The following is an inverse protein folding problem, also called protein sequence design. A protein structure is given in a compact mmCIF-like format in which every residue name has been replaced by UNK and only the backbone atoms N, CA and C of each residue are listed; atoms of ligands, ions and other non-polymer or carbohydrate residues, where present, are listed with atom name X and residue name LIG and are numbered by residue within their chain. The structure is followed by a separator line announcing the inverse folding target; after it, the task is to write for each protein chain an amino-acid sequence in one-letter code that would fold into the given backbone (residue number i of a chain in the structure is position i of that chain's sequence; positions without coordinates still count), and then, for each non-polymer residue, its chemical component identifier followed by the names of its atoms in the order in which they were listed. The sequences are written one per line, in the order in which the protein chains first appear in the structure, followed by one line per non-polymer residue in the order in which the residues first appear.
data_IF_907162510999
#
_entry.id   IF_907162510999
#
_cell.length_a   1.000
_cell.length_b   1.000
_cell.length_c   1.000
_cell.angle_alpha   90.00
_cell.angle_beta   90.00
_cell.angle_gamma   90.00
#
_symmetry.space_group_name_H-M   'P 1'
#
loop_
_entity.id
_entity.type
_entity.pdbx_description
1 polymer ?
#
# COMPACT_ATOMS: atom_id res chain seq x y z
N UNK A 1 -5.25 -3.98 -15.75
CA UNK A 1 -6.71 -3.20 -15.49
C UNK A 1 -6.58 -2.30 -14.69
N UNK A 2 -6.40 -1.10 -14.19
CA UNK A 2 -6.98 -0.15 -13.29
C UNK A 2 -8.49 -0.48 -12.40
N UNK A 3 -8.50 -1.10 -11.49
CA UNK A 3 -10.02 -1.54 -10.70
C UNK A 3 -10.80 0.36 -10.51
N UNK A 4 -11.88 0.29 -10.39
CA UNK A 4 -12.38 2.03 -10.34
C UNK A 4 -11.95 2.16 -8.89
N UNK A 5 -12.15 0.81 -7.87
CA UNK A 5 -12.28 1.36 -6.67
C UNK A 5 -10.37 1.80 -6.45
N UNK A 6 -11.17 2.84 -5.20
CA UNK A 6 -10.00 3.66 -4.87
C UNK A 6 -9.21 3.12 -3.88
N UNK A 7 -8.41 2.01 -3.93
CA UNK A 7 -8.16 1.17 -2.66
C UNK A 7 -6.67 2.66 -2.20
N UNK A 8 -6.57 2.36 -0.47
CA UNK A 8 -5.80 3.38 0.31
C UNK A 8 -4.41 2.82 0.92
N UNK A 9 -3.47 3.27 0.76
CA UNK A 9 -1.99 2.77 1.35
C UNK A 9 -2.09 3.72 2.54
N UNK A 10 -1.86 3.45 3.76
CA UNK A 10 -1.95 3.46 5.17
C UNK A 10 0.09 3.56 5.32
N UNK A 11 0.20 4.93 5.80
CA UNK A 11 1.70 4.00 6.65
C UNK A 11 1.88 4.26 8.32
N UNK A 12 1.96 3.11 8.73
CA UNK A 12 2.14 2.81 9.92
C UNK A 12 3.54 3.24 10.58
N UNK A 13 3.47 4.05 11.78
CA UNK A 13 5.03 3.88 12.30
C UNK A 13 4.62 2.79 13.42
N UNK A 14 5.24 1.98 13.74
CA UNK A 14 5.55 1.09 14.85
C UNK A 14 6.86 1.02 15.38
N UNK A 15 6.73 1.05 16.65
CA UNK A 15 8.29 0.49 17.67
C UNK A 15 8.64 -0.61 17.39
N UNK A 16 9.94 -0.57 17.16
CA UNK A 16 10.85 -2.24 16.48
C UNK A 16 10.77 -2.47 17.87
N UNK A 17 9.85 -3.57 18.13
CA UNK A 17 10.26 -4.85 19.04
C UNK A 17 8.95 -6.09 18.51
N UNK A 18 9.46 -6.91 19.28
CA UNK A 18 8.53 -8.13 19.07
C UNK A 18 7.04 -8.24 19.40
N UNK A 19 6.50 -8.47 18.49
CA UNK A 19 4.61 -8.78 18.56
C UNK A 19 3.74 -7.29 18.14
N UNK A 20 4.58 -5.80 17.58
CA UNK A 20 4.09 -4.92 17.01
C UNK A 20 3.74 -4.93 16.22
N UNK A 21 3.67 -5.81 15.01
CA UNK A 21 3.27 -6.31 13.42
C UNK A 21 2.14 -6.85 14.10
N UNK A 22 2.54 -7.93 15.12
CA UNK A 22 0.73 -8.58 15.46
C UNK A 22 0.06 -8.06 16.02
N UNK A 23 0.58 -7.44 17.00
CA UNK A 23 -0.61 -6.40 17.29
C UNK A 23 -1.27 -5.42 16.45
N UNK A 24 -0.33 -5.06 15.39
CA UNK A 24 -1.47 -4.13 14.30
C UNK A 24 -2.23 -5.31 13.29
N UNK A 25 -1.75 -6.32 13.33
CA UNK A 25 -3.14 -7.30 12.24
C UNK A 25 -3.83 -7.98 13.54
N UNK A 26 -4.05 -8.07 14.40
CA UNK A 26 -4.84 -8.42 15.35
C UNK A 26 -6.07 -7.01 15.59
N UNK A 27 -5.94 -5.56 15.52
CA UNK A 27 -6.25 -4.50 15.78
C UNK A 27 -7.02 -4.10 14.27
N UNK A 28 -6.60 -4.43 13.59
CA UNK A 28 -7.29 -4.46 12.26
C UNK A 28 -8.61 -5.79 11.96
N UNK A 29 -7.87 -6.74 12.31
CA UNK A 29 -8.99 -7.74 12.34
C UNK A 29 -10.15 -7.77 13.74
N UNK A 30 -10.10 -7.54 14.43
CA UNK A 30 -11.00 -6.53 15.54
C UNK A 30 -12.18 -5.87 15.10
N UNK A 31 -11.56 -4.95 14.37
CA UNK A 31 -12.02 -3.93 13.50
C UNK A 31 -13.09 -3.84 12.29
N UNK A 32 -12.83 -5.51 12.40
CA UNK A 32 -13.24 -5.65 10.43
C UNK A 32 -12.46 -5.39 9.24
N UNK A 33 -10.97 -5.00 9.74
CA UNK A 33 -10.72 -4.51 8.32
C UNK A 33 -9.12 -6.12 7.89
N UNK A 34 -10.23 -6.29 6.15
CA UNK A 34 -9.20 -7.17 5.26
C UNK A 34 -7.97 -6.16 5.18
N UNK A 35 -6.66 -6.58 5.42
CA UNK A 35 -5.12 -6.13 4.76
C UNK A 35 -5.39 -6.59 3.65
N UNK A 36 -5.24 -6.04 2.36
CA UNK A 36 -5.33 -6.48 0.88
C UNK A 36 -4.01 -6.55 0.51
N UNK A 37 -3.24 -5.99 1.43
CA UNK A 37 -1.83 -5.94 1.24
C UNK A 37 -0.67 -5.19 1.72
N UNK A 38 0.96 -5.69 2.31
CA UNK A 38 1.14 -4.97 3.48
C UNK A 38 3.04 -5.28 2.63
N UNK A 39 3.81 -4.35 3.24
CA UNK A 39 5.27 -4.40 3.12
C UNK A 39 5.31 -3.67 4.11
N UNK A 40 6.09 -4.02 4.71
CA UNK A 40 6.98 -3.23 6.54
C UNK A 40 8.31 -3.66 6.12
N UNK A 41 9.15 -2.70 6.89
CA UNK A 41 10.68 -2.91 6.79
C UNK A 41 10.51 -2.01 8.30
N UNK A 42 12.45 -1.93 8.50
CA UNK A 42 12.80 -0.85 9.73
C UNK A 42 13.89 -0.29 9.00
N UNK A 43 13.85 0.96 9.66
CA UNK A 43 14.93 1.93 9.65
C UNK A 43 14.90 3.04 10.92
N UNK A 44 15.81 3.47 11.00
CA UNK A 44 16.06 3.96 12.10
C UNK A 44 15.40 4.10 13.52
N UNK A 45 15.39 2.64 13.66
CA UNK A 45 15.01 2.37 14.74
C UNK A 45 13.60 2.20 15.35
N UNK A 46 12.83 2.36 13.84
CA UNK A 46 11.48 1.98 13.87
C UNK A 46 10.67 0.98 12.77
N UNK A 47 10.01 0.36 12.91
CA UNK A 47 9.24 -0.23 11.82
C UNK A 47 7.98 0.94 11.49
N UNK A 48 8.07 0.46 9.59
CA UNK A 48 7.35 1.13 8.81
C UNK A 48 6.53 0.21 7.81
N UNK A 49 5.14 0.33 8.12
CA UNK A 49 4.23 -0.51 7.52
C UNK A 49 3.60 0.32 6.72
N UNK A 50 3.34 -0.08 5.60
CA UNK A 50 2.41 0.13 3.97
C UNK A 50 1.11 -1.09 4.09
N UNK A 51 0.04 -0.38 4.88
CA UNK A 51 -1.14 -1.54 4.60
C UNK A 51 -1.99 -0.62 3.42
N UNK A 52 -2.32 -2.01 2.68
CA UNK A 52 -3.60 -1.37 1.63
C UNK A 52 -4.82 -2.35 1.95
N UNK A 53 -5.76 -1.50 1.97
CA UNK A 53 -6.68 -1.45 2.76
C UNK A 53 -8.12 -0.67 1.52
N UNK A 54 -9.31 -1.24 1.25
CA UNK A 54 -10.28 -0.45 0.55
C UNK A 54 -10.26 0.96 1.24
N UNK A 55 -10.94 1.51 0.63
CA UNK A 55 -11.60 2.95 0.73
C UNK A 55 -12.85 2.71 2.16
N UNK A 56 -13.46 1.96 1.71
CA UNK A 56 -14.70 2.03 2.77
C UNK A 56 -14.34 1.54 3.80
N UNK A 57 -12.82 0.76 3.93
CA UNK A 57 -12.45 0.34 5.45
C UNK A 57 -11.65 1.67 6.30
N UNK A 58 -11.21 2.58 5.48
CA UNK A 58 -9.76 3.55 6.34
C UNK A 58 -10.42 4.10 7.16
N UNK A 59 -11.08 5.06 7.42
CA UNK A 59 -11.52 5.23 8.45
C UNK A 59 -11.88 4.57 9.97
N UNK A 60 -12.08 3.31 9.32
CA UNK A 60 -12.59 2.01 10.56
C UNK A 60 -11.04 1.79 10.89
N UNK A 61 -10.27 1.10 10.07
CA UNK A 61 -9.03 0.80 10.23
C UNK A 61 -7.84 1.85 10.96
N UNK A 62 -8.16 3.40 10.38
CA UNK A 62 -7.62 4.46 11.32
C UNK A 62 -7.87 4.43 12.54
N UNK A 63 -9.19 4.76 12.72
CA UNK A 63 -9.28 5.00 13.80
C UNK A 63 -9.00 3.73 15.26
N UNK A 64 -9.01 2.93 14.87
CA UNK A 64 -8.90 1.67 15.35
C UNK A 64 -7.25 1.87 15.62
N UNK A 65 -5.95 1.92 14.80
CA UNK A 65 -4.98 2.10 15.42
C UNK A 65 -4.65 2.95 15.97
N UNK A 66 -5.26 4.34 15.58
CA UNK A 66 -4.58 5.54 16.72
C UNK A 66 -4.75 5.45 18.02
N UNK A 67 -6.94 4.39 17.92
CA UNK A 67 -6.95 4.43 19.42
C UNK A 67 -6.14 3.43 20.16
N UNK A 68 -5.40 2.35 18.96
CA UNK A 68 -3.80 1.78 20.25
C UNK A 68 -2.61 2.21 20.32
N UNK A 69 -2.43 3.77 20.01
CA UNK A 69 -1.03 4.46 19.71
C UNK A 69 -0.38 4.28 18.86
N UNK A 70 -1.12 3.75 17.62
CA UNK A 70 -0.26 3.88 16.52
C UNK A 70 -0.42 4.66 15.58
N UNK A 71 0.96 5.26 15.24
CA UNK A 71 1.16 6.82 14.53
C UNK A 71 1.01 6.62 13.09
N UNK A 72 -0.30 6.84 13.02
CA UNK A 72 -0.62 6.99 11.02
C UNK A 72 0.16 7.87 10.83
N UNK A 73 1.32 7.92 9.88
CA UNK A 73 2.04 9.18 9.13
C UNK A 73 2.11 9.32 7.78
N UNK A 74 0.96 8.66 7.22
CA UNK A 74 0.20 9.03 5.65
C UNK A 74 -0.80 8.37 5.58
N UNK A 75 -1.74 8.60 4.51
CA UNK A 75 -2.68 7.91 3.92
C UNK A 75 -2.67 8.69 2.62
N UNK A 76 -2.57 7.55 1.55
CA UNK A 76 -2.60 8.09 0.65
C UNK A 76 -3.58 6.95 -0.46
N UNK A 77 -4.37 7.45 -1.61
CA UNK A 77 -4.75 6.80 -2.56
C UNK A 77 -3.64 6.30 -3.46
N UNK A 78 -4.07 5.06 -3.67
CA UNK A 78 -2.79 4.10 -5.00
C UNK A 78 -3.53 3.87 -5.94
N UNK A 79 -2.55 3.25 -6.89
CA UNK A 79 -3.27 2.33 -7.88
C UNK A 79 -2.66 1.37 -7.49
N UNK A 80 -3.79 0.25 -8.13
CA UNK A 80 -3.72 -1.61 -8.14
C UNK A 80 -4.00 -1.86 -9.45
N UNK A 81 -2.52 -2.42 -10.03
CA UNK A 81 -2.91 -3.07 -11.64
C UNK A 81 -2.46 -4.39 -11.40
N UNK A 82 -2.91 -5.00 -12.03
CA UNK A 82 -2.51 -6.40 -12.48
C UNK A 82 -1.59 -6.61 -13.36
N UNK A 83 -0.96 -7.46 -13.07
CA UNK A 83 0.42 -7.74 -13.84
C UNK A 83 0.44 -9.34 -14.05
N UNK A 84 1.04 -9.87 -15.62
CA UNK A 84 1.14 -11.80 -15.38
C UNK A 84 2.16 -11.62 -14.46
N UNK A 85 2.53 -12.68 -13.66
CA UNK A 85 3.69 -13.17 -13.06
C UNK A 85 4.36 -13.94 -13.87
N UNK A 86 5.31 -13.06 -14.41
CA UNK A 86 6.29 -14.04 -15.60
C UNK A 86 7.71 -13.18 -15.19
N UNK A 87 8.71 -13.40 -15.56
CA UNK A 87 9.76 -12.30 -15.56
C UNK A 87 9.80 -10.82 -16.29
N UNK A 88 10.26 -9.79 -15.77
CA UNK A 88 9.76 -9.00 -16.37
C UNK A 88 8.64 -7.97 -16.64
N UNK A 89 7.95 -8.58 -16.19
CA UNK A 89 6.06 -7.95 -16.39
C UNK A 89 6.45 -6.50 -15.44
N UNK A 90 7.05 -6.21 -14.31
CA UNK A 90 7.15 -5.25 -13.60
C UNK A 90 7.78 -4.09 -14.57
N UNK A 91 8.98 -4.78 -15.22
CA UNK A 91 10.08 -3.30 -16.09
C UNK A 91 8.77 -3.29 -16.44
N UNK A 92 7.62 -4.01 -17.84
CA UNK A 92 7.07 -3.11 -18.46
C UNK A 92 6.46 -2.26 -18.00
N UNK A 93 5.55 -2.60 -16.86
CA UNK A 93 4.99 -1.77 -16.52
C UNK A 93 5.38 -0.70 -16.02
N UNK A 94 6.87 -0.21 -14.86
CA UNK A 94 6.84 0.41 -14.86
C UNK A 94 7.80 1.50 -16.09
N UNK A 95 8.12 0.75 -17.13
CA UNK A 95 8.77 1.70 -18.23
C UNK A 95 7.73 2.40 -18.67
N UNK A 96 6.41 2.10 -18.97
CA UNK A 96 5.28 2.94 -19.09
C UNK A 96 4.91 4.04 -18.18
N UNK A 97 5.34 4.22 -16.89
CA UNK A 97 5.54 5.27 -16.22
C UNK A 97 6.63 6.18 -16.37
N UNK A 98 7.48 5.29 -16.47
CA UNK A 98 9.00 6.52 -17.05
C UNK A 98 8.83 6.55 -18.38
N UNK A 99 8.15 6.64 -19.44
CA UNK A 99 8.10 7.22 -20.87
C UNK A 99 6.90 8.10 -20.47
N UNK A 100 6.00 8.47 -18.97
CA UNK A 100 5.16 9.09 -18.99
C UNK A 100 5.77 10.30 -18.03
N UNK A 101 7.03 10.23 -18.34
CA UNK A 101 7.58 11.42 -16.85
C UNK A 101 7.36 11.10 -15.68
N UNK A 102 6.50 9.77 -14.89
CA UNK A 102 6.13 10.00 -13.78
C UNK A 102 7.24 8.86 -13.06
N UNK A 103 7.60 9.73 -11.96
CA UNK A 103 8.62 9.03 -10.45
C UNK A 103 7.56 8.33 -9.82
N UNK A 104 7.17 6.79 -9.52
CA UNK A 104 6.92 5.96 -8.46
C UNK A 104 7.81 6.20 -7.48
N UNK A 105 6.71 6.95 -6.54
CA UNK A 105 7.39 6.85 -4.65
C UNK A 105 6.75 5.44 -3.87
N UNK A 106 6.13 4.89 -4.28
CA UNK A 106 5.62 3.92 -3.53
C UNK A 106 5.20 2.48 -4.56
N UNK A 107 6.08 1.61 -4.47
CA UNK A 107 5.78 0.63 -5.00
C UNK A 107 5.73 -0.87 -4.14
N UNK A 108 4.84 -1.68 -4.36
CA UNK A 108 4.96 -3.09 -3.14
C UNK A 108 3.99 -4.16 -4.34
N UNK A 109 3.96 -5.39 -4.13
CA UNK A 109 2.87 -6.36 -4.44
C UNK A 109 2.09 -6.75 -3.73
N UNK A 110 1.03 -7.18 -4.01
CA UNK A 110 0.41 -8.20 -3.35
C UNK A 110 -0.44 -9.57 -4.18
N UNK A 111 -0.99 -9.91 -3.75
CA UNK A 111 -2.01 -11.45 -4.44
C UNK A 111 -1.00 -12.34 -4.90
N UNK A 112 -0.27 -12.27 -4.15
CA UNK A 112 0.66 -13.46 -4.87
C UNK A 112 1.60 -13.05 -5.91
N UNK A 113 2.05 -11.71 -5.98
CA UNK A 113 2.73 -10.91 -6.72
C UNK A 113 2.20 -10.88 -8.48
N UNK A 114 0.37 -10.82 -8.30
CA UNK A 114 -0.08 -10.33 -9.60
C UNK A 114 -1.13 -9.24 -9.66
N UNK A 115 -0.53 -8.07 -8.44
CA UNK A 115 -1.07 -6.72 -8.35
C UNK A 115 -0.02 -6.54 -8.18
N UNK A 116 0.30 -5.18 -8.45
CA UNK A 116 1.03 -4.18 -8.12
C UNK A 116 0.25 -2.74 -7.52
N UNK A 117 0.63 -2.27 -6.03
CA UNK A 117 0.47 -0.92 -5.55
C UNK A 117 0.96 0.17 -6.35
N UNK A 118 0.75 1.34 -6.85
CA UNK A 118 1.90 1.95 -7.00
C UNK A 118 0.96 3.38 -6.48
N UNK A 119 1.75 4.47 -6.03
CA UNK A 119 1.92 5.75 -6.18
C UNK A 119 3.21 6.40 -6.40
N UNK A 120 2.26 7.62 -7.00
CA UNK A 120 3.13 8.41 -8.07
C UNK A 120 3.16 10.20 -7.18
N UNK A 121 4.23 10.58 -8.01
CA UNK A 121 4.19 12.07 -7.84
C UNK A 121 3.25 13.01 -8.44
N UNK A 122 2.52 11.95 -9.91
CA UNK A 122 1.44 12.41 -10.56
C UNK A 122 0.58 11.21 -10.36
N UNK A 123 -0.39 11.12 -9.92
CA UNK A 123 -1.57 10.01 -9.60
C UNK A 123 -2.27 10.34 -11.04
N UNK A 124 -2.63 11.42 -12.00
CA UNK A 124 -3.55 11.68 -12.93
C UNK A 124 -3.00 10.76 -14.16
N UNK A 125 -1.68 11.64 -13.92
CA UNK A 125 -1.25 10.79 -15.78
C UNK A 125 -0.38 9.37 -15.42
N UNK A 126 -0.60 9.41 -14.01
CA UNK A 126 0.01 7.52 -14.16
C UNK A 126 -1.25 7.01 -14.23
N UNK A 127 -2.34 7.17 -13.97
CA UNK A 127 -3.54 6.46 -13.71
C UNK A 127 -3.83 6.41 -15.58
N UNK A 128 -3.22 7.43 -16.45
CA UNK A 128 -3.70 7.95 -17.94
C UNK A 128 -2.72 7.48 -18.55
N UNK A 129 -1.45 6.57 -18.19
CA UNK A 129 -0.65 5.68 -18.74
C UNK A 129 -0.48 4.02 -19.00
N UNK A 130 -1.46 3.76 -17.57
CA UNK A 130 -1.18 3.08 -17.86
C UNK A 130 -3.07 2.13 -17.87
N UNK A 131 -2.77 0.62 -18.32
CA UNK A 131 -3.91 -0.13 -19.33
C UNK A 131 -4.91 -0.35 -18.12
#
# INVERSE_FOLDING_TARGET
MIKNAMPTDLMVILEHRPGELARLGEIAGEAGVSIRGLAAFTGEGRGVVHLLVDDQAVARCREALERAGMGIADQREVLVVDIEDRPGALGELTRQLAEANVNVELAYTAAGGVKVVIATDDMTTARAALP
#
